data_IF_349540793599
#
_entry.id   IF_349540793599
#
_cell.length_a   1.000
_cell.length_b   1.000
_cell.length_c   1.000
_cell.angle_alpha   90.00
_cell.angle_beta   90.00
_cell.angle_gamma   90.00
#
_symmetry.space_group_name_H-M   'P 1'
#
loop_
_entity.id
_entity.type
_entity.pdbx_description
1 polymer ?
#
# COMPACT_ATOMS: atom_id res chain seq x y z
N UNK A 1 4.51 -7.70 3.75
CA UNK A 1 6.30 -7.46 3.72
C UNK A 1 6.83 -6.27 3.24
N UNK A 2 7.40 -5.72 3.45
CA UNK A 2 7.80 -4.53 2.96
C UNK A 2 9.57 -4.26 3.07
N UNK A 3 10.15 -4.19 1.99
CA UNK A 3 11.85 -4.33 1.49
C UNK A 3 12.20 -2.76 0.87
N UNK A 4 13.17 -2.92 0.49
CA UNK A 4 13.63 -1.88 -0.09
C UNK A 4 14.95 -2.31 -0.97
N UNK A 5 14.27 -1.81 -2.35
CA UNK A 5 15.67 -2.05 -3.50
C UNK A 5 16.67 -1.22 -3.75
N UNK A 6 17.81 -1.60 -3.16
CA UNK A 6 18.94 -0.81 -3.40
C UNK A 6 19.61 0.16 -4.71
N UNK A 7 19.04 -1.09 -5.81
CA UNK A 7 19.59 -0.64 -7.07
C UNK A 7 18.55 0.28 -7.60
N UNK A 8 17.20 -0.20 -7.81
CA UNK A 8 15.72 1.31 -8.05
C UNK A 8 15.99 2.07 -7.30
N UNK A 9 16.31 1.81 -5.87
CA UNK A 9 15.74 2.77 -5.05
C UNK A 9 14.27 2.91 -4.80
N UNK A 10 14.01 1.80 -4.45
CA UNK A 10 12.08 1.83 -4.46
C UNK A 10 11.64 0.82 -3.26
N UNK A 11 10.55 0.81 -2.59
CA UNK A 11 10.22 0.09 -1.67
C UNK A 11 9.58 -0.92 -2.62
N UNK A 12 9.58 -1.85 -1.85
CA UNK A 12 8.45 -3.61 -2.77
C UNK A 12 7.77 -3.59 -1.36
N UNK A 13 6.74 -3.89 -1.40
CA UNK A 13 5.30 -4.65 -0.29
C UNK A 13 4.95 -5.42 -1.11
N UNK A 14 4.78 -6.92 -0.74
CA UNK A 14 4.08 -7.93 -1.00
C UNK A 14 3.14 -8.07 -0.01
N UNK A 15 1.90 -7.80 -0.09
CA UNK A 15 0.39 -8.07 0.27
C UNK A 15 -0.19 -9.74 0.47
N UNK A 16 -0.03 -10.13 0.90
CA UNK A 16 -0.72 -11.79 0.78
C UNK A 16 -1.81 -11.95 1.63
N UNK A 17 -3.18 -11.88 1.84
CA UNK A 17 -4.63 -11.92 2.11
C UNK A 17 -5.15 -12.94 1.81
N UNK A 18 -6.37 -12.85 1.83
CA UNK A 18 -8.06 -13.82 1.86
C UNK A 18 -8.63 -12.64 0.70
N UNK A 19 -8.55 -11.66 0.91
CA UNK A 19 -9.41 -10.60 0.17
C UNK A 19 -9.10 -10.56 -1.49
N UNK A 20 -8.14 -11.28 -2.00
CA UNK A 20 -7.81 -11.43 -3.60
C UNK A 20 -7.54 -12.60 -3.68
N UNK A 21 -7.69 -12.89 -4.72
CA UNK A 21 -7.04 -14.96 -5.52
C UNK A 21 -5.82 -14.33 -5.73
N UNK A 22 -4.78 -13.81 -5.64
CA UNK A 22 -3.23 -13.28 -6.04
C UNK A 22 -2.41 -12.36 -5.05
N UNK A 23 -1.24 -12.66 -5.28
CA UNK A 23 0.08 -12.13 -4.53
C UNK A 23 -0.27 -10.57 -5.00
N UNK A 24 -0.84 -9.37 -4.34
CA UNK A 24 -0.05 -8.25 -4.61
C UNK A 24 1.02 -7.65 -4.25
N UNK A 25 1.91 -6.73 -5.57
CA UNK A 25 3.28 -6.55 -5.19
C UNK A 25 2.57 -5.24 -5.58
N UNK A 26 3.44 -4.21 -4.38
CA UNK A 26 3.37 -2.92 -4.72
C UNK A 26 5.10 -2.36 -4.73
N UNK A 27 4.90 -1.04 -5.51
CA UNK A 27 5.58 -0.64 -5.22
C UNK A 27 5.92 0.71 -5.14
N UNK A 28 6.85 1.80 -4.45
CA UNK A 28 6.49 3.14 -4.23
C UNK A 28 8.27 4.00 -3.82
N UNK A 29 7.84 4.83 -3.22
CA UNK A 29 8.91 5.77 -2.94
C UNK A 29 8.96 6.83 -1.61
N UNK A 30 9.80 6.96 -1.38
CA UNK A 30 9.68 7.81 -0.06
C UNK A 30 9.47 9.73 -0.37
N UNK A 31 8.80 10.09 0.05
CA UNK A 31 8.20 11.52 0.17
C UNK A 31 8.86 12.28 1.17
N UNK A 32 10.10 12.73 1.71
CA UNK A 32 10.31 13.35 2.86
C UNK A 32 9.52 14.29 3.05
N UNK A 33 9.13 15.48 2.67
CA UNK A 33 8.10 16.66 3.06
C UNK A 33 7.06 16.09 3.90
N UNK A 34 6.65 14.86 3.28
CA UNK A 34 5.37 14.42 3.94
C UNK A 34 5.49 13.19 4.68
N UNK A 35 7.00 12.47 5.37
CA UNK A 35 7.69 11.89 5.90
C UNK A 35 6.41 10.17 5.35
N UNK A 36 6.14 10.17 3.94
CA UNK A 36 5.34 8.78 3.49
C UNK A 36 6.07 8.03 2.51
N UNK A 37 6.14 6.99 1.99
CA UNK A 37 6.11 5.78 1.44
C UNK A 37 4.45 5.69 0.35
N UNK A 38 4.86 5.90 -0.35
CA UNK A 38 3.63 6.09 -1.62
C UNK A 38 3.97 4.85 -2.37
N UNK A 39 3.23 4.10 -1.79
CA UNK A 39 3.51 2.66 -3.19
C UNK A 39 1.91 2.18 -4.09
N UNK A 40 1.92 1.92 -5.35
CA UNK A 40 1.33 1.68 -6.30
C UNK A 40 1.45 0.12 -6.66
N UNK A 41 0.27 -0.54 -6.83
CA UNK A 41 0.04 -1.72 -7.75
C UNK A 41 -1.08 -2.19 -8.07
N UNK A 42 -1.49 -3.33 -8.60
CA UNK A 42 -2.44 -4.08 -9.21
C UNK A 42 -2.92 -5.14 -8.02
N UNK A 43 -4.44 -5.60 -8.16
CA UNK A 43 -4.89 -6.77 -7.66
C UNK A 43 -5.99 -6.49 -8.57
N UNK A 44 -6.82 -8.06 -8.34
CA UNK A 44 -7.68 -8.50 -8.99
C UNK A 44 -8.98 -8.11 -8.03
N UNK A 45 -9.92 -7.73 -8.37
CA UNK A 45 -10.83 -7.27 -7.86
C UNK A 45 -12.07 -8.24 -7.73
N UNK A 46 -12.59 -8.59 -6.63
CA UNK A 46 -13.83 -10.01 -6.49
C UNK A 46 -14.60 -9.95 -6.79
N UNK A 47 -14.99 -8.74 -7.09
CA UNK A 47 -16.08 -8.44 -7.54
C UNK A 47 -16.17 -8.30 -8.90
N UNK A 48 -15.48 -7.56 -9.77
CA UNK A 48 -15.33 -7.38 -10.68
C UNK A 48 -14.91 -8.35 -11.92
N UNK A 49 -13.62 -9.21 -11.43
CA UNK A 49 -13.08 -10.65 -11.93
C UNK A 49 -11.88 -9.54 -12.98
N UNK A 50 -11.72 -8.44 -12.64
CA UNK A 50 -10.70 -7.35 -13.67
C UNK A 50 -9.75 -6.47 -12.86
N UNK A 51 -8.30 -6.84 -13.39
CA UNK A 51 -7.23 -5.63 -12.54
C UNK A 51 -7.57 -4.25 -12.19
N UNK A 52 -7.66 -4.05 -10.86
CA UNK A 52 -8.21 -2.91 -10.69
C UNK A 52 -6.86 -1.96 -9.69
N UNK A 53 -6.03 -0.79 -10.15
CA UNK A 53 -5.50 -0.06 -9.32
C UNK A 53 -5.55 -0.12 -8.20
N UNK A 54 -4.32 -0.24 -7.05
CA UNK A 54 -4.28 -0.46 -5.77
C UNK A 54 -3.12 0.74 -5.22
N UNK A 55 -3.64 2.04 -4.52
CA UNK A 55 -2.59 2.36 -3.54
C UNK A 55 -2.43 2.11 -2.15
N UNK A 56 -1.23 2.51 -1.83
CA UNK A 56 -0.92 1.72 -0.60
C UNK A 56 0.05 3.21 0.10
N UNK A 57 -0.41 4.13 0.91
CA UNK A 57 0.50 4.90 1.85
C UNK A 57 1.15 4.11 2.94
N UNK A 58 2.38 4.72 3.58
CA UNK A 58 2.80 4.44 4.88
C UNK A 58 3.26 6.00 5.55
N UNK A 59 2.31 6.25 6.30
CA UNK A 59 3.10 7.40 7.08
C UNK A 59 3.60 7.51 8.00
N UNK A 60 5.02 8.12 8.92
CA UNK A 60 5.50 8.18 9.78
C UNK A 60 5.01 9.14 10.67
N UNK A 61 3.88 9.55 11.92
CA UNK A 61 3.74 10.69 12.35
C UNK A 61 4.98 10.76 13.46
N UNK A 62 5.32 9.76 13.85
CA UNK A 62 6.90 9.64 14.72
C UNK A 62 7.44 8.65 14.74
N UNK A 63 8.49 8.01 15.33
CA UNK A 63 9.59 7.14 15.27
C UNK A 63 8.76 5.74 16.10
N UNK A 64 8.03 5.81 16.89
CA UNK A 64 7.08 4.67 17.05
C UNK A 64 5.76 4.53 16.60
N UNK A 65 5.09 5.29 15.93
CA UNK A 65 4.17 5.15 15.07
C UNK A 65 3.68 5.58 13.34
N UNK A 66 3.10 4.47 13.14
CA UNK A 66 3.33 4.50 11.75
C UNK A 66 1.53 4.40 11.21
N UNK A 67 0.95 5.39 10.35
CA UNK A 67 0.15 4.89 9.49
C UNK A 67 -0.31 4.77 8.22
N UNK A 68 -0.91 3.19 8.01
CA UNK A 68 -1.06 2.71 6.99
C UNK A 68 -2.79 2.92 6.20
N UNK A 69 -2.56 2.92 5.38
CA UNK A 69 -3.55 3.09 4.40
C UNK A 69 -4.07 3.12 3.06
N UNK A 70 -4.68 2.06 2.57
CA UNK A 70 -4.92 1.55 1.20
C UNK A 70 -6.08 1.83 0.94
N UNK A 71 -6.25 2.09 -0.72
CA UNK A 71 -6.79 2.63 -1.65
C UNK A 71 -7.18 1.96 -2.58
N UNK A 72 -8.53 1.84 -3.03
CA UNK A 72 -8.70 0.92 -4.65
C UNK A 72 -9.63 2.11 -5.39
N UNK A 73 -8.98 1.61 -6.84
CA UNK A 73 -9.88 2.53 -7.47
C UNK A 73 -11.22 1.70 -8.18
N UNK A 74 -12.17 2.28 -8.10
CA UNK A 74 -13.29 1.98 -8.26
C UNK A 74 -14.02 2.35 -9.53
N UNK A 75 -14.89 1.93 -10.26
CA UNK A 75 -15.46 1.56 -11.42
C UNK A 75 -15.57 3.31 -11.91
N UNK A 76 -15.84 3.86 -10.71
CA UNK A 76 -16.42 5.33 -11.14
C UNK A 76 -15.31 6.42 -11.47
N UNK A 77 -14.04 5.67 -11.43
CA UNK A 77 -12.48 6.35 -11.36
C UNK A 77 -12.58 7.09 -10.56
N UNK A 78 -12.81 6.75 -9.10
CA UNK A 78 -12.56 7.20 -7.74
C UNK A 78 -11.69 6.76 -6.74
N UNK A 79 -10.94 6.94 -6.46
CA UNK A 79 -10.25 6.43 -4.87
C UNK A 79 -11.19 5.47 -3.98
N UNK A 80 -11.00 4.86 -3.23
CA UNK A 80 -11.75 4.76 -2.16
C UNK A 80 -11.07 4.11 -0.92
N UNK A 81 -11.10 4.39 0.15
CA UNK A 81 -10.11 4.07 1.07
C UNK A 81 -10.91 2.87 1.49
N UNK A 82 -9.84 1.67 1.19
CA UNK A 82 -10.37 0.00 1.87
C UNK A 82 -9.97 -0.04 3.27
N UNK A 83 -8.88 0.20 3.54
CA UNK A 83 -7.89 0.25 4.53
C UNK A 83 -7.11 1.65 5.45
N UNK A 84 -7.49 1.65 7.08
CA UNK A 84 -6.80 2.26 7.57
C UNK A 84 -6.04 1.62 8.88
N UNK A 85 -4.88 1.66 9.30
CA UNK A 85 -4.58 0.46 10.39
C UNK A 85 -3.70 1.46 11.02
N UNK A 86 -3.13 1.66 12.53
CA UNK A 86 -2.17 2.08 12.97
C UNK A 86 -1.33 1.13 13.29
N UNK A 87 -0.29 1.38 13.32
CA UNK A 87 0.70 0.68 14.04
C UNK A 87 1.16 1.51 15.18
N UNK A 88 1.55 0.84 16.45
CA UNK A 88 2.63 1.25 17.48
C UNK A 88 3.95 0.34 17.68
N UNK A 89 5.18 0.81 18.02
CA UNK A 89 5.99 0.27 18.00
C UNK A 89 6.09 -0.65 19.38
N UNK A 90 6.20 -2.08 19.34
CA UNK A 90 6.28 -3.23 20.35
C UNK A 90 7.27 -2.82 21.34
N UNK A 91 7.60 -2.37 22.25
CA UNK A 91 8.56 -1.99 23.66
C UNK A 91 8.95 -3.08 23.96
#
# INVERSE_FOLDING_TARGET
>A
ITGYDNHRKEFISTWIDNMGSGIMVMKGTWDEATKTINMKGRMVDPGTKLDTDVRETFKFTDDNTQEMEMFVMMPDGKEFKTMNIKYTRKK
#
